data_IF_285581097429
#
_entry.id   IF_285581097429
#
_cell.length_a   1.000
_cell.length_b   1.000
_cell.length_c   1.000
_cell.angle_alpha   90.00
_cell.angle_beta   90.00
_cell.angle_gamma   90.00
#
_symmetry.space_group_name_H-M   'P 1'
#
loop_
_entity.id
_entity.type
_entity.pdbx_description
1 polymer ?
#
# COMPACT_ATOMS: atom_id res chain seq x y z
N UNK A 1 7.33 5.73 -17.02
CA UNK A 1 8.37 5.61 -16.28
C UNK A 1 8.49 4.16 -16.71
N UNK A 2 7.57 3.30 -15.85
CA UNK A 2 8.08 1.86 -15.72
C UNK A 2 8.40 1.08 -17.49
N UNK A 3 8.77 0.18 -17.09
CA UNK A 3 9.63 -0.81 -18.05
C UNK A 3 8.28 -1.60 -18.52
N UNK A 4 6.91 -1.44 -17.60
CA UNK A 4 5.92 -2.55 -18.09
C UNK A 4 4.69 -2.49 -17.55
N UNK A 5 3.37 -2.17 -18.09
CA UNK A 5 2.22 -1.66 -16.55
C UNK A 5 1.20 -2.74 -17.81
N UNK A 6 0.65 -3.63 -16.36
CA UNK A 6 0.14 -4.73 -16.85
C UNK A 6 -1.42 -4.14 -15.75
N UNK A 7 -2.69 -4.27 -16.02
CA UNK A 7 -4.18 -4.50 -15.32
C UNK A 7 -4.03 -5.91 -14.92
N UNK A 8 -3.93 -6.35 -13.31
CA UNK A 8 -4.41 -7.67 -13.06
C UNK A 8 -6.09 -7.74 -12.68
N UNK A 9 -6.83 -8.55 -13.38
CA UNK A 9 -8.31 -8.24 -12.68
C UNK A 9 -8.87 -9.73 -12.93
N UNK A 10 -10.01 -10.28 -12.38
CA UNK A 10 -10.68 -11.22 -12.20
C UNK A 10 -12.28 -10.93 -13.18
N UNK A 11 -12.32 -9.88 -13.70
CA UNK A 11 -13.17 -9.71 -13.82
C UNK A 11 -13.10 -9.47 -16.62
N UNK A 12 -13.60 -10.76 -16.72
CA UNK A 12 -13.74 -10.37 -18.10
C UNK A 12 -14.53 -8.87 -18.43
N UNK A 13 -15.14 -8.28 -18.51
CA UNK A 13 -15.68 -7.11 -18.85
C UNK A 13 -14.89 -5.84 -18.31
N UNK A 14 -13.90 -5.70 -17.05
CA UNK A 14 -12.30 -5.13 -17.10
C UNK A 14 -11.75 -4.98 -17.71
N UNK A 15 -11.34 -6.50 -18.06
CA UNK A 15 -10.63 -7.02 -19.20
C UNK A 15 -10.66 -6.68 -20.87
N UNK A 16 -12.00 -6.42 -20.95
CA UNK A 16 -12.19 -5.81 -21.99
C UNK A 16 -12.29 -4.76 -22.34
N UNK A 17 -12.59 -3.80 -21.29
CA UNK A 17 -12.15 -2.39 -21.57
C UNK A 17 -10.86 -2.11 -21.06
N UNK A 18 -9.80 -2.63 -20.68
CA UNK A 18 -8.24 -2.11 -20.69
C UNK A 18 -7.52 -2.58 -22.20
N UNK A 19 -8.03 -4.02 -22.81
CA UNK A 19 -7.71 -4.28 -23.83
C UNK A 19 -8.32 -3.17 -25.00
N UNK A 20 -9.60 -2.73 -24.75
CA UNK A 20 -10.04 -1.75 -25.63
C UNK A 20 -9.18 -0.33 -25.96
N UNK A 21 -8.84 -0.01 -24.54
CA UNK A 21 -8.36 1.05 -24.80
C UNK A 21 -6.67 0.97 -24.87
N UNK A 22 -6.23 -0.03 -25.01
CA UNK A 22 -4.93 -0.34 -25.45
C UNK A 22 -3.75 -0.60 -24.61
N UNK A 23 -4.69 -1.13 -22.87
CA UNK A 23 -3.52 -1.55 -22.41
C UNK A 23 -3.11 -2.94 -22.28
N UNK A 24 -2.22 -2.97 -21.36
CA UNK A 24 -1.91 -4.83 -21.35
C UNK A 24 -2.47 -5.52 -20.10
N UNK A 25 -3.73 -6.47 -19.61
CA UNK A 25 -4.07 -6.90 -19.06
C UNK A 25 -3.60 -8.47 -18.63
N UNK A 26 -4.11 -8.91 -17.53
CA UNK A 26 -4.13 -10.16 -17.12
C UNK A 26 -5.35 -10.70 -16.26
N UNK A 27 -5.77 -11.71 -16.82
CA UNK A 27 -6.89 -11.87 -16.08
C UNK A 27 -6.70 -13.36 -15.36
N UNK A 28 -6.45 -12.62 -13.88
CA UNK A 28 -6.07 -13.64 -12.51
C UNK A 28 -7.02 -14.43 -12.43
N UNK A 29 -6.80 -15.67 -11.24
CA UNK A 29 -7.76 -16.11 -10.49
C UNK A 29 -8.71 -14.93 -10.06
N UNK A 30 -10.07 -15.35 -9.45
CA UNK A 30 -10.98 -14.83 -8.39
C UNK A 30 -11.29 -15.52 -7.04
N UNK A 31 -10.61 -16.37 -6.77
CA UNK A 31 -10.17 -17.25 -5.83
C UNK A 31 -9.20 -16.62 -4.72
N UNK A 32 -8.29 -15.67 -5.33
CA UNK A 32 -7.19 -15.16 -4.55
C UNK A 32 -7.83 -14.29 -3.28
N UNK A 33 -7.26 -14.71 -1.85
CA UNK A 33 -7.46 -14.04 -0.60
C UNK A 33 -6.95 -12.78 -0.44
N UNK A 34 -6.34 -12.36 -1.46
CA UNK A 34 -5.42 -10.83 -1.31
C UNK A 34 -5.18 -10.20 -2.35
N UNK A 35 -4.76 -9.01 -2.59
CA UNK A 35 -4.22 -8.28 -3.83
C UNK A 35 -2.66 -9.01 -3.92
N UNK A 36 -2.19 -8.61 -3.24
CA UNK A 36 -0.55 -9.48 -2.90
C UNK A 36 -0.03 -11.01 -3.33
N UNK A 37 -1.57 -11.97 -3.23
CA UNK A 37 -1.77 -13.54 -4.19
C UNK A 37 -1.63 -12.98 -5.66
N UNK A 38 -2.74 -11.87 -5.92
CA UNK A 38 -2.76 -11.55 -7.30
C UNK A 38 -1.77 -11.16 -8.08
N UNK A 39 -0.51 -10.24 -7.59
CA UNK A 39 0.42 -9.81 -8.20
C UNK A 39 1.25 -10.96 -7.89
N UNK A 40 1.39 -11.59 -7.05
CA UNK A 40 2.40 -13.25 -7.11
C UNK A 40 1.48 -14.00 -8.34
N UNK A 41 0.31 -14.35 -8.74
CA UNK A 41 0.01 -14.89 -10.11
C UNK A 41 0.59 -13.98 -11.18
N UNK A 42 0.69 -12.97 -11.45
CA UNK A 42 1.41 -11.87 -12.48
C UNK A 42 2.50 -11.84 -12.46
N UNK A 43 3.44 -11.93 -11.52
CA UNK A 43 4.93 -12.01 -11.23
C UNK A 43 5.06 -13.68 -11.77
N UNK A 44 4.44 -14.32 -11.93
CA UNK A 44 4.96 -15.70 -11.76
C UNK A 44 4.38 -16.11 -13.61
N UNK A 45 3.68 -15.33 -14.12
CA UNK A 45 2.74 -15.43 -15.38
C UNK A 45 3.53 -14.75 -16.17
N UNK A 46 4.18 -13.39 -15.72
CA UNK A 46 4.67 -12.67 -16.43
C UNK A 46 7.08 -13.30 -16.65
N UNK A 47 6.71 -14.09 -15.47
CA UNK A 47 8.24 -14.83 -15.81
C UNK A 47 8.97 -13.27 -15.37
N UNK A 48 8.77 -12.74 -14.86
CA UNK A 48 9.58 -11.17 -14.01
C UNK A 48 10.80 -12.15 -13.33
N UNK A 49 12.14 -11.02 -13.47
CA UNK A 49 13.24 -11.92 -12.54
C UNK A 49 12.99 -11.49 -11.48
N UNK A 50 13.91 -12.74 -10.43
CA UNK A 50 13.38 -12.07 -8.90
C UNK A 50 14.14 -11.29 -8.35
N UNK A 51 15.14 -10.51 -9.08
CA UNK A 51 15.35 -9.04 -8.41
C UNK A 51 14.60 -7.92 -9.46
N UNK A 52 13.47 -8.25 -9.99
CA UNK A 52 12.90 -7.20 -10.74
C UNK A 52 11.95 -6.30 -9.89
N UNK A 53 11.87 -5.31 -9.56
CA UNK A 53 10.64 -4.34 -8.85
C UNK A 53 9.37 -3.84 -9.39
N UNK A 54 8.20 -4.56 -8.54
CA UNK A 54 7.45 -4.05 -9.26
C UNK A 54 6.17 -3.32 -8.44
N UNK A 55 5.22 -2.01 -8.57
CA UNK A 55 4.83 -1.33 -7.46
C UNK A 55 3.36 -1.31 -8.29
N UNK A 56 2.51 -1.82 -6.99
CA UNK A 56 1.01 -1.98 -6.63
C UNK A 56 0.45 -0.81 -7.09
N UNK A 57 -0.24 -0.51 -8.35
CA UNK A 57 -0.91 0.39 -8.02
C UNK A 57 -2.58 0.56 -7.99
N UNK A 58 -2.88 0.70 -7.12
CA UNK A 58 -4.97 0.30 -6.84
C UNK A 58 -5.77 0.73 -7.83
N UNK A 59 -6.71 0.54 -8.34
CA UNK A 59 -7.53 0.24 -9.68
C UNK A 59 -8.31 1.66 -9.46
N UNK A 60 -8.61 2.14 -8.11
CA UNK A 60 -9.27 2.85 -7.04
C UNK A 60 -8.59 4.08 -6.41
N UNK A 61 -7.23 4.36 -7.39
CA UNK A 61 -6.35 5.67 -7.33
C UNK A 61 -6.48 6.15 -8.59
N UNK A 62 -6.86 6.74 -9.36
CA UNK A 62 -6.79 7.54 -10.48
C UNK A 62 -6.02 8.96 -10.68
N UNK A 63 -5.92 9.37 -9.43
CA UNK A 63 -5.25 10.43 -9.21
C UNK A 63 -3.66 10.24 -8.43
N UNK A 64 -3.13 9.35 -8.04
CA UNK A 64 -2.03 9.07 -7.93
C UNK A 64 -0.54 9.25 -8.60
N UNK A 65 0.16 10.45 -8.10
CA UNK A 65 1.00 10.84 -8.69
C UNK A 65 2.26 9.79 -9.26
N UNK A 66 2.65 10.29 -10.00
CA UNK A 66 3.60 9.44 -11.00
C UNK A 66 5.04 9.24 -10.73
N UNK A 67 5.28 10.35 -9.65
CA UNK A 67 6.66 10.49 -8.76
C UNK A 67 6.83 9.65 -7.60
N UNK A 68 5.32 9.50 -7.01
CA UNK A 68 4.92 8.41 -5.85
C UNK A 68 5.39 7.06 -6.42
N UNK A 69 4.96 6.39 -7.67
CA UNK A 69 5.40 5.13 -7.92
C UNK A 69 6.82 5.40 -8.04
N UNK A 70 7.42 6.22 -8.76
CA UNK A 70 8.80 6.00 -9.24
C UNK A 70 9.80 6.06 -7.95
N UNK A 71 8.86 6.91 -6.84
CA UNK A 71 9.65 7.06 -5.18
C UNK A 71 9.72 5.74 -4.58
N UNK A 72 8.81 4.68 -4.35
CA UNK A 72 8.05 3.97 -3.79
C UNK A 72 9.19 2.45 -4.76
N UNK A 73 9.46 2.28 -5.69
CA UNK A 73 10.55 1.36 -6.79
C UNK A 73 11.90 2.12 -6.05
N UNK A 74 12.50 3.44 -6.57
CA UNK A 74 13.39 3.73 -5.65
C UNK A 74 13.86 3.83 -4.44
N UNK A 75 12.76 3.64 -3.58
CA UNK A 75 13.28 3.03 -2.00
C UNK A 75 13.45 2.11 -1.61
N UNK A 76 12.69 0.86 -2.21
CA UNK A 76 13.21 -0.55 -2.46
C UNK A 76 14.36 -0.61 -3.05
N UNK A 77 14.63 -0.18 -3.93
CA UNK A 77 15.93 -0.66 -5.03
C UNK A 77 17.09 -0.04 -4.05
N UNK A 78 16.76 1.41 -2.84
CA UNK A 78 18.16 1.31 -1.75
C UNK A 78 17.81 0.67 -0.78
N UNK A 79 17.09 -0.27 -0.42
CA UNK A 79 16.98 -1.16 0.63
C UNK A 79 17.17 -2.31 0.58
N UNK A 80 18.47 -3.26 -0.29
CA UNK A 80 18.71 -4.82 -0.52
C UNK A 80 18.29 -5.34 0.63
N UNK A 81 17.66 -5.36 2.03
CA UNK A 81 17.48 -5.99 2.74
C UNK A 81 16.12 -5.95 2.88
N UNK A 82 15.19 -5.11 2.26
CA UNK A 82 14.10 -5.32 2.04
C UNK A 82 13.21 -5.60 1.36
N UNK A 83 12.29 -6.55 1.74
CA UNK A 83 11.45 -6.88 0.60
C UNK A 83 9.89 -6.41 0.08
N UNK A 84 9.99 -5.15 0.40
CA UNK A 84 8.55 -4.55 0.16
C UNK A 84 9.11 -2.56 0.46
N UNK A 85 8.66 -2.00 -0.16
CA UNK A 85 8.58 -0.92 0.37
C UNK A 85 6.70 0.18 0.37
N UNK A 86 6.70 1.00 1.09
CA UNK A 86 5.39 1.41 1.10
C UNK A 86 5.81 3.05 1.61
N UNK A 87 4.70 3.35 2.21
CA UNK A 87 4.65 4.80 2.38
C UNK A 87 3.67 5.61 3.61
N UNK A 88 3.81 6.12 4.41
CA UNK A 88 3.08 6.88 5.06
C UNK A 88 2.77 8.95 5.15
N UNK A 89 2.16 9.06 5.69
CA UNK A 89 2.48 10.46 5.95
C UNK A 89 1.87 11.05 7.39
N UNK A 90 2.46 12.15 8.09
CA UNK A 90 2.12 12.26 9.54
C UNK A 90 0.61 12.45 9.20
N UNK A 91 0.08 12.23 10.69
CA UNK A 91 -0.99 12.44 11.36
C UNK A 91 -1.66 13.33 12.07
N UNK A 92 -2.33 14.74 11.92
CA UNK A 92 -2.38 15.63 12.87
C UNK A 92 -3.68 15.94 13.19
N UNK A 93 -4.92 14.79 13.26
CA UNK A 93 -6.10 14.77 14.11
C UNK A 93 -6.33 13.87 14.97
N UNK A 94 -6.45 14.05 15.89
CA UNK A 94 -6.97 13.07 17.02
C UNK A 94 -7.84 12.39 16.45
N UNK A 95 -8.94 12.61 15.76
CA UNK A 95 -9.66 11.62 15.25
C UNK A 95 -9.74 11.03 14.35
N UNK A 96 -8.46 10.89 13.45
CA UNK A 96 -8.21 10.05 12.47
C UNK A 96 -7.31 9.06 13.12
N UNK A 97 -6.44 9.46 14.16
CA UNK A 97 -5.36 8.68 14.76
C UNK A 97 -6.13 7.60 16.08
N UNK A 98 -7.20 7.75 16.08
CA UNK A 98 -8.15 6.92 17.19
C UNK A 98 -9.35 5.90 16.51
N UNK A 99 -9.45 7.01 14.78
CA UNK A 99 -10.51 5.88 13.88
C UNK A 99 -10.16 4.54 13.56
N UNK A 100 -10.30 3.19 13.76
CA UNK A 100 -9.77 1.87 13.51
C UNK A 100 -10.07 1.70 11.33
N UNK A 101 -10.39 2.80 10.76
CA UNK A 101 -9.83 2.81 9.33
C UNK A 101 -8.63 3.03 8.78
N UNK A 102 -8.53 4.22 10.06
CA UNK A 102 -6.91 4.90 9.51
C UNK A 102 -5.68 3.67 9.52
N UNK A 103 -4.99 3.03 8.87
CA UNK A 103 -3.60 2.31 9.38
C UNK A 103 -2.43 2.84 9.88
N UNK A 104 -2.53 2.98 11.14
CA UNK A 104 -0.73 3.35 12.26
C UNK A 104 0.32 2.60 11.70
N UNK A 105 1.55 3.38 11.98
CA UNK A 105 2.51 2.23 11.72
C UNK A 105 3.69 3.10 12.76
N UNK A 106 4.27 2.40 13.02
CA UNK A 106 5.88 2.72 13.81
C UNK A 106 6.81 2.18 12.42
N UNK A 107 8.16 3.25 12.91
CA UNK A 107 9.09 2.85 12.28
C UNK A 107 10.12 3.00 13.14
N UNK A 108 11.69 2.45 12.90
CA UNK A 108 12.70 1.88 13.31
C UNK A 108 13.54 2.58 13.57
N UNK A 109 14.74 3.52 13.58
CA UNK A 109 15.66 4.43 13.28
C UNK A 109 16.30 3.98 11.75
N UNK A 110 16.26 2.94 10.81
CA UNK A 110 16.32 3.05 9.79
C UNK A 110 15.42 3.31 8.49
N UNK A 111 13.69 4.00 9.14
CA UNK A 111 12.65 4.25 8.05
C UNK A 111 11.97 2.74 8.05
N UNK A 112 12.55 1.63 8.49
CA UNK A 112 11.89 0.34 8.43
C UNK A 112 10.51 0.41 9.15
N UNK A 113 9.62 -0.55 8.83
CA UNK A 113 7.75 -0.63 9.72
C UNK A 113 8.27 -1.40 10.90
N UNK A 114 8.10 -1.23 12.04
CA UNK A 114 7.91 -1.89 13.13
C UNK A 114 6.91 -2.84 13.28
N UNK A 115 5.69 -2.31 13.12
CA UNK A 115 4.18 -2.68 13.21
C UNK A 115 3.33 -1.48 12.54
N UNK A 116 2.42 -2.42 11.70
CA UNK A 116 1.09 -1.82 11.48
C UNK A 116 -0.08 -2.20 12.16
N UNK A 117 -0.75 -1.06 12.17
CA UNK A 117 -2.22 -1.19 13.20
C UNK A 117 -3.05 -0.17 12.67
N UNK A 118 -4.27 -0.97 13.10
CA UNK A 118 -5.36 -0.26 13.37
C UNK A 118 -5.77 0.14 14.43
N UNK A 119 -4.87 -0.28 15.44
CA UNK A 119 -4.71 0.72 17.26
C UNK A 119 -3.92 2.32 17.10
N UNK A 120 -4.17 2.79 18.20
CA UNK A 120 -3.68 3.79 18.04
C UNK A 120 -2.44 3.81 18.13
N UNK A 121 -1.45 3.75 17.55
CA UNK A 121 0.48 3.91 17.77
C UNK A 121 0.76 4.54 17.11
N UNK A 122 2.08 5.37 18.00
CA UNK A 122 2.81 4.90 18.69
C UNK A 122 1.59 5.57 20.31
N UNK A 123 1.46 4.84 21.36
CA UNK A 123 0.76 5.11 22.28
C UNK A 123 1.45 6.51 23.39
N UNK A 124 0.89 7.80 23.06
CA UNK A 124 1.37 8.67 24.37
C UNK A 124 0.52 8.38 25.53
N UNK A 125 1.75 7.96 26.31
CA UNK A 125 1.25 7.45 28.04
C UNK A 125 0.43 8.46 28.77
N UNK A 126 1.27 9.29 29.03
CA UNK A 126 1.10 10.91 29.51
C UNK A 126 0.51 11.70 29.15
N UNK A 127 0.30 11.98 28.18
CA UNK A 127 -0.85 13.28 26.68
C UNK A 127 -2.09 12.62 27.28
N UNK A 128 -2.04 10.96 26.43
CA UNK A 128 -3.27 10.68 26.33
C UNK A 128 -3.85 10.11 27.84
N UNK A 129 -3.27 10.20 28.89
CA UNK A 129 -3.96 9.44 29.80
C UNK A 129 -4.92 11.21 30.63
N UNK A 130 -4.15 12.53 29.95
CA UNK A 130 -4.66 13.72 30.38
C UNK A 130 -6.14 14.10 29.60
N UNK A 131 -5.49 13.88 28.03
CA UNK A 131 -6.19 15.05 26.98
C UNK A 131 -6.19 13.49 25.87
N UNK A 132 -7.40 13.39 25.19
CA UNK A 132 -7.16 12.33 23.90
C UNK A 132 -7.93 12.93 22.69
N UNK A 133 -8.22 14.32 23.14
CA UNK A 133 -9.63 15.04 21.77
C UNK A 133 -8.36 16.18 21.28
N UNK A 134 -6.88 15.74 21.93
CA UNK A 134 -5.95 16.41 20.60
C UNK A 134 -4.49 15.47 20.39
N UNK A 135 -3.81 15.61 19.50
CA UNK A 135 -2.55 14.91 19.14
C UNK A 135 -1.02 15.59 19.79
N UNK A 136 -0.66 15.03 20.60
CA UNK A 136 0.69 15.45 20.82
C UNK A 136 1.67 16.28 19.36
N UNK A 137 2.21 17.46 19.57
CA UNK A 137 2.92 17.81 18.31
C UNK A 137 3.86 17.05 18.01
N UNK A 138 5.06 16.62 19.10
CA UNK A 138 5.81 15.74 18.75
C UNK A 138 5.68 14.22 18.44
N UNK A 139 4.24 13.83 18.81
CA UNK A 139 3.97 12.12 18.35
C UNK A 139 4.14 12.04 17.21
N UNK A 140 5.46 10.97 16.59
CA UNK A 140 5.38 10.39 15.46
C UNK A 140 4.26 9.38 14.54
N UNK A 141 3.03 9.88 15.08
CA UNK A 141 1.57 9.53 14.75
C UNK A 141 1.78 9.42 12.99
N UNK A 142 1.75 8.69 12.35
CA UNK A 142 1.94 8.09 10.67
C UNK A 142 0.39 7.27 10.34
N UNK A 143 0.40 7.83 9.07
CA UNK A 143 -1.04 7.00 8.36
C UNK A 143 -0.25 6.60 7.41
N UNK A 144 -0.44 5.20 7.22
CA UNK A 144 -0.03 4.09 6.26
C UNK A 144 -1.01 4.75 4.95
N UNK A 145 -0.28 4.58 3.45
CA UNK A 145 -0.62 5.13 2.72
C UNK A 145 -0.38 3.32 1.45
N UNK A 146 -2.00 2.86 1.27
CA UNK A 146 -1.69 1.77 0.63
C UNK A 146 -0.79 1.58 -0.97
N UNK A 147 0.14 2.02 -0.90
CA UNK A 147 1.20 2.06 -2.31
C UNK A 147 2.23 0.71 -1.29
N UNK A 148 2.74 0.21 -2.41
CA UNK A 148 3.61 -1.25 -2.31
C UNK A 148 4.57 -1.40 -3.55
N UNK A 149 5.71 -1.11 -3.58
CA UNK A 149 6.76 -1.50 -4.09
C UNK A 149 6.85 -3.20 -3.71
N UNK A 150 7.53 -3.79 -4.47
CA UNK A 150 7.81 -5.44 -4.28
C UNK A 150 8.98 -6.00 -4.84
N UNK A 151 9.58 -7.12 -4.70
CA UNK A 151 10.51 -7.42 -5.34
C UNK A 151 9.56 -8.56 -5.66
N UNK A 152 9.98 -8.81 -7.25
CA UNK A 152 8.81 -10.13 -7.65
C UNK A 152 9.61 -11.10 -7.32
N UNK A 153 10.75 -11.75 -6.82
CA UNK A 153 11.07 -12.76 -6.34
C UNK A 153 10.69 -12.94 -4.78
N UNK A 154 10.05 -11.58 -4.33
CA UNK A 154 9.03 -12.21 -2.87
C UNK A 154 7.93 -11.92 -3.46
N UNK A 155 6.85 -11.71 -4.41
CA UNK A 155 5.82 -11.87 -4.59
C UNK A 155 5.77 -13.37 -4.85
N UNK A 156 6.30 -14.11 -5.48
CA UNK A 156 6.69 -15.37 -6.10
C UNK A 156 6.79 -16.24 -4.64
N UNK A 157 7.21 -15.89 -3.58
CA UNK A 157 7.43 -16.57 -2.29
C UNK A 157 6.46 -16.26 -1.77
N UNK A 158 5.68 -15.14 -1.51
CA UNK A 158 4.60 -14.59 -0.80
C UNK A 158 3.09 -15.58 -0.62
N UNK A 159 2.88 -15.95 -1.86
CA UNK A 159 1.54 -17.13 -1.42
C UNK A 159 2.12 -18.80 -0.91
N UNK A 160 3.50 -18.94 -0.75
CA UNK A 160 3.91 -19.90 0.31
C UNK A 160 3.61 -19.62 1.81
N UNK A 161 3.62 -18.48 1.58
CA UNK A 161 3.76 -17.85 3.45
C UNK A 161 2.46 -18.42 4.33
N UNK A 162 2.66 -19.06 5.13
CA UNK A 162 1.46 -19.02 5.77
C UNK A 162 0.87 -18.13 6.25
N UNK A 163 -0.76 -17.64 6.80
CA UNK A 163 -0.95 -16.87 7.08
C UNK A 163 -0.78 -16.50 8.51
N UNK A 164 -0.46 -15.52 8.74
CA UNK A 164 -0.04 -14.67 9.77
C UNK A 164 -1.36 -14.57 10.80
N UNK A 165 -1.87 -14.58 11.82
CA UNK A 165 -2.60 -14.88 13.11
C UNK A 165 -2.43 -13.32 12.88
N UNK A 166 -1.52 -12.10 12.64
CA UNK A 166 -1.64 -10.93 13.44
C UNK A 166 -2.48 -9.95 11.68
N UNK A 167 -2.16 -10.69 10.30
CA UNK A 167 -2.82 -10.36 9.20
C UNK A 167 -4.58 -10.58 9.25
N UNK A 168 -4.65 -11.61 10.09
CA UNK A 168 -6.03 -12.17 10.34
C UNK A 168 -7.25 -11.34 11.05
N UNK A 169 -6.59 -10.51 12.64
CA UNK A 169 -6.95 -10.01 13.28
C UNK A 169 -6.78 -8.70 13.03
N UNK A 170 -6.16 -7.94 12.24
CA UNK A 170 -5.74 -6.62 12.01
C UNK A 170 -6.27 -6.44 10.54
N UNK A 171 -6.71 -7.41 10.04
CA UNK A 171 -7.31 -7.76 8.49
C UNK A 171 -6.00 -6.34 7.70
N UNK A 172 -4.68 -6.64 7.50
CA UNK A 172 -3.71 -6.08 7.04
C UNK A 172 -2.64 -6.92 6.87
N UNK A 173 -2.47 -7.20 4.66
CA UNK A 173 -1.90 -8.33 4.43
C UNK A 173 -0.17 -8.47 4.57
N UNK A 174 -0.06 -6.90 4.73
CA UNK A 174 1.58 -7.09 5.11
C UNK A 174 1.90 -7.29 6.58
N UNK A 175 1.38 -7.43 7.13
CA UNK A 175 1.27 -8.47 8.66
C UNK A 175 1.90 -9.52 8.65
N UNK A 176 1.47 -10.75 7.12
CA UNK A 176 1.99 -11.74 6.60
C UNK A 176 3.58 -11.71 6.30
N UNK A 177 4.22 -10.72 5.57
CA UNK A 177 5.36 -10.46 5.14
C UNK A 177 6.14 -10.26 6.69
N UNK A 178 5.65 -9.39 7.50
CA UNK A 178 6.20 -8.47 8.81
C UNK A 178 6.45 -9.96 9.81
N UNK A 179 5.59 -10.70 9.74
CA UNK A 179 5.16 -12.11 10.67
C UNK A 179 6.47 -13.21 10.31
N UNK A 180 6.95 -13.44 9.44
CA UNK A 180 7.90 -14.04 8.24
C UNK A 180 9.49 -13.16 8.17
N UNK A 181 9.46 -12.47 8.98
CA UNK A 181 10.72 -11.50 9.35
C UNK A 181 11.46 -10.93 7.92
N UNK A 182 10.00 -10.52 7.10
CA UNK A 182 10.60 -9.83 5.63
C UNK A 182 10.57 -8.04 6.50
N UNK A 183 11.51 -7.18 5.89
CA UNK A 183 11.38 -6.14 5.91
C UNK A 183 10.98 -5.19 5.29
N UNK A 184 10.28 -4.04 5.98
CA UNK A 184 9.26 -3.67 5.35
C UNK A 184 9.97 -2.03 5.53
N UNK A 185 10.51 -1.07 4.22
CA UNK A 185 10.84 0.11 4.01
C UNK A 185 9.60 0.92 3.87
N UNK A 186 9.90 2.36 4.49
CA UNK A 186 8.76 3.22 4.51
C UNK A 186 9.22 3.99 4.17
N UNK A 187 8.39 5.06 2.85
CA UNK A 187 8.97 6.55 2.43
C UNK A 187 7.86 7.37 3.52
N UNK A 188 8.61 8.37 4.18
CA UNK A 188 7.59 9.68 5.27
C UNK A 188 7.51 10.30 4.10
N UNK A 189 5.71 10.64 3.61
CA UNK A 189 5.95 11.91 2.72
C UNK A 189 5.53 13.02 3.53
N UNK A 190 5.40 14.36 2.96
CA UNK A 190 5.51 15.87 3.73
C UNK A 190 3.47 15.45 3.72
N UNK A 191 2.99 15.34 2.79
CA UNK A 191 1.27 15.17 2.77
C UNK A 191 0.87 14.01 2.21
N UNK A 192 -0.66 14.02 2.28
CA UNK A 192 -1.13 12.91 1.94
C UNK A 192 -1.48 12.99 0.30
N UNK A 193 -1.41 11.85 -0.16
CA UNK A 193 -1.62 11.95 -1.89
C UNK A 193 -3.49 12.08 -1.80
N UNK A 194 -3.52 12.51 -2.92
CA UNK A 194 -5.10 12.55 -3.62
C UNK A 194 -5.66 11.61 -3.39
N UNK A 195 -7.11 11.50 -2.58
CA UNK A 195 -8.08 10.73 -2.39
C UNK A 195 -8.37 9.68 -3.37
N UNK A 196 -8.42 8.46 -3.26
CA UNK A 196 -8.94 7.77 -4.00
C UNK A 196 -10.34 7.43 -4.59
N UNK A 197 -10.87 6.28 -5.30
CA UNK A 197 -12.51 6.48 -5.05
C UNK A 197 -13.28 5.65 -4.63
N UNK A 198 -13.93 5.48 -3.51
CA UNK A 198 -14.54 4.16 -2.88
C UNK A 198 -16.05 4.81 -2.62
N UNK A 199 -16.59 6.10 -2.97
CA UNK A 199 -18.18 6.48 -3.07
C UNK A 199 -18.13 7.08 -4.55
N UNK A 200 -19.64 7.14 -4.47
CA UNK A 200 -19.99 8.11 -5.03
C UNK A 200 -19.61 9.32 -5.52
N UNK A 201 -19.48 10.04 -4.21
CA UNK A 201 -19.41 11.56 -4.31
C UNK A 201 -17.72 11.42 -4.42
N UNK A 202 -16.81 10.75 -4.31
CA UNK A 202 -15.49 10.42 -4.42
C UNK A 202 -15.26 10.32 -6.07
N UNK A 203 -16.37 9.47 -6.46
CA UNK A 203 -16.12 9.87 -8.35
C UNK A 203 -16.52 11.44 -8.93
N UNK A 204 -17.35 12.11 -8.42
CA UNK A 204 -17.54 13.54 -8.38
C UNK A 204 -16.69 13.93 -8.39
N UNK A 205 -16.42 14.47 -7.02
CA UNK A 205 -14.85 15.00 -6.85
C UNK A 205 -13.82 14.35 -7.78
N UNK A 206 -13.05 13.49 -8.31
CA UNK A 206 -12.38 13.12 -9.00
C UNK A 206 -13.04 13.21 -10.68
N UNK A 207 -13.74 13.33 -11.18
CA UNK A 207 -14.74 14.00 -12.00
C UNK A 207 -14.25 15.17 -12.48
N UNK A 208 -14.80 16.42 -11.36
CA UNK A 208 -14.01 17.64 -11.22
C UNK A 208 -12.41 17.83 -11.85
N UNK A 209 -11.59 17.26 -11.09
CA UNK A 209 -10.37 17.12 -11.56
C UNK A 209 -9.97 16.83 -12.90
N UNK A 210 -10.74 16.23 -13.92
CA UNK A 210 -10.50 15.58 -15.41
C UNK A 210 -11.16 16.45 -16.22
N UNK A 211 -12.52 17.41 -15.88
CA UNK A 211 -13.45 17.58 -16.46
C UNK A 211 -12.61 19.35 -16.86
N UNK A 212 -11.66 19.58 -16.77
CA UNK A 212 -10.58 20.25 -17.63
C UNK A 212 -10.62 20.07 -18.97
N UNK A 213 -11.34 19.87 -19.71
CA UNK A 213 -10.34 19.64 -21.39
C UNK A 213 -12.02 20.04 -21.98
#
# INVERSE_FOLDING_TARGET
GADDVWVATDHPGIAAVVEAAGGQVLVTSAEHPSGTDRLAEVATRRGWADDDLGVNVQGDEPLIPSELIAAAAAALAADPDAAIATACHPLHSADEFFNPNVVKLVLDARGRALYFSRAPIPWARDAFAADRSALPAALPAYRHIGLYAYRAGFLKRYASLAPSPLEQWEALEQLRAMAHGYPIQVMVLDHAPPAGVDTADDLERVRREFDWV
#
